data_IF_871318984838
#
_entry.id   IF_871318984838
#
_cell.length_a   1.000
_cell.length_b   1.000
_cell.length_c   1.000
_cell.angle_alpha   90.00
_cell.angle_beta   90.00
_cell.angle_gamma   90.00
#
_symmetry.space_group_name_H-M   'P 1'
#
loop_
_entity.id
_entity.type
_entity.pdbx_description
1 polymer ?
#
# COMPACT_ATOMS: atom_id res chain seq x y z
N UNK A 1 16.67 15.10 -2.68
CA UNK A 1 16.57 13.75 -3.22
C UNK A 1 17.17 12.56 -2.12
N UNK A 2 16.50 12.04 -1.25
CA UNK A 2 16.92 11.24 -0.74
C UNK A 2 16.90 9.84 -0.80
N UNK A 3 16.53 9.11 -1.99
CA UNK A 3 16.21 7.74 -2.44
C UNK A 3 14.68 7.84 -2.20
N UNK A 4 14.00 8.26 -2.69
CA UNK A 4 12.51 8.57 -2.94
C UNK A 4 12.23 8.69 -4.59
N UNK A 5 12.01 6.87 -4.47
CA UNK A 5 11.54 6.74 -6.17
C UNK A 5 10.12 7.15 -6.39
N UNK A 6 9.11 7.07 -6.14
CA UNK A 6 7.94 7.76 -6.29
C UNK A 6 7.25 8.69 -4.73
N UNK A 7 6.08 9.34 -4.99
CA UNK A 7 6.02 10.07 -4.08
C UNK A 7 3.84 10.44 -4.78
N UNK A 8 3.00 9.76 -3.86
CA UNK A 8 1.60 9.52 -4.46
C UNK A 8 1.49 10.73 -2.73
N UNK A 9 0.97 12.03 -3.14
CA UNK A 9 0.27 12.91 -2.47
C UNK A 9 -1.50 12.42 -2.49
N UNK A 10 -2.06 12.32 -1.47
CA UNK A 10 -3.68 11.98 -1.76
C UNK A 10 -4.05 13.00 -0.56
N UNK A 11 -5.84 13.55 -0.33
CA UNK A 11 -6.19 14.43 0.45
C UNK A 11 -5.73 14.01 1.58
N UNK A 12 -5.80 13.07 2.35
CA UNK A 12 -5.46 12.61 3.69
C UNK A 12 -4.04 12.49 4.05
N UNK A 13 -2.82 11.39 2.97
CA UNK A 13 -1.26 11.29 3.34
C UNK A 13 -0.76 11.50 2.38
N UNK A 14 0.49 11.60 2.51
CA UNK A 14 1.78 11.98 1.67
C UNK A 14 1.93 10.34 1.72
N UNK A 15 2.09 9.26 0.91
CA UNK A 15 3.07 8.44 0.30
C UNK A 15 4.39 8.68 -0.48
N UNK A 16 5.73 7.87 0.49
CA UNK A 16 7.02 8.10 -0.22
C UNK A 16 7.38 6.43 -0.44
N UNK A 17 7.48 6.32 -1.99
CA UNK A 17 7.93 4.93 -1.90
C UNK A 17 9.56 4.98 -2.39
N UNK A 18 10.26 3.88 -1.98
CA UNK A 18 11.42 4.08 -2.06
C UNK A 18 12.18 2.51 -2.79
N UNK A 19 13.24 2.64 -3.09
CA UNK A 19 14.08 0.95 -2.73
C UNK A 19 14.22 0.31 -1.80
N UNK A 20 13.89 -0.79 -1.38
CA UNK A 20 13.91 -1.73 -0.29
C UNK A 20 14.80 -1.70 0.20
N UNK A 21 16.25 -1.08 0.03
CA UNK A 21 17.62 -1.30 0.55
C UNK A 21 17.61 0.45 1.62
N UNK A 22 16.76 1.16 0.96
CA UNK A 22 17.12 2.68 1.05
C UNK A 22 15.98 3.25 2.12
N UNK A 23 14.93 2.48 2.50
CA UNK A 23 13.68 2.69 3.43
C UNK A 23 14.21 3.42 4.41
N UNK A 24 15.18 2.91 5.29
CA UNK A 24 15.93 2.97 6.52
C UNK A 24 16.64 4.57 6.46
N UNK A 25 16.61 4.84 5.26
CA UNK A 25 18.18 6.14 5.25
C UNK A 25 16.89 6.39 4.34
N UNK A 26 15.91 6.63 4.03
CA UNK A 26 15.06 7.85 3.88
C UNK A 26 14.21 8.27 4.88
N UNK A 27 13.59 7.33 5.63
CA UNK A 27 12.89 7.73 7.07
C UNK A 27 13.86 8.86 7.71
N UNK A 28 15.32 8.30 8.05
CA UNK A 28 16.06 8.84 8.80
C UNK A 28 16.40 10.32 7.99
N UNK A 29 16.51 10.50 6.44
CA UNK A 29 16.81 11.97 6.48
C UNK A 29 15.23 12.51 6.45
N UNK A 30 14.07 12.07 6.27
CA UNK A 30 13.00 13.03 6.57
C UNK A 30 12.53 13.41 8.04
N UNK A 31 12.91 12.42 9.01
CA UNK A 31 12.83 12.58 10.58
C UNK A 31 14.04 14.27 10.63
N UNK A 32 15.04 13.94 10.24
CA UNK A 32 16.41 15.16 10.14
C UNK A 32 16.20 16.50 9.92
N UNK A 33 14.98 16.32 8.18
CA UNK A 33 14.76 17.47 7.81
C UNK A 33 13.06 17.68 8.49
N UNK A 34 12.77 17.40 9.64
CA UNK A 34 11.23 17.59 10.26
C UNK A 34 10.36 17.30 10.19
N UNK A 35 10.13 16.12 9.02
CA UNK A 35 9.20 15.24 9.06
C UNK A 35 9.45 13.96 9.45
N UNK A 36 8.31 13.52 10.34
CA UNK A 36 8.46 12.56 11.32
C UNK A 36 7.37 11.52 10.38
N UNK A 37 7.61 10.64 9.56
CA UNK A 37 6.28 9.47 9.26
C UNK A 37 5.50 8.92 10.30
N UNK A 38 4.28 8.65 9.97
CA UNK A 38 3.13 7.90 10.64
C UNK A 38 3.54 6.76 11.00
N UNK A 39 4.00 6.07 9.64
CA UNK A 39 4.39 4.56 9.79
C UNK A 39 5.60 4.38 8.11
N UNK A 40 5.68 3.37 8.69
CA UNK A 40 6.91 2.64 7.31
C UNK A 40 7.43 1.30 7.38
N UNK A 41 7.44 1.05 6.31
CA UNK A 41 7.37 -0.46 6.25
C UNK A 41 7.77 -1.03 4.82
N UNK A 42 7.66 -2.06 4.80
CA UNK A 42 8.99 -2.89 3.70
C UNK A 42 7.22 -3.61 3.03
N UNK A 43 6.69 -2.97 1.35
CA UNK A 43 5.77 -3.44 1.44
C UNK A 43 6.38 -4.60 -0.04
N UNK A 44 5.40 -5.18 -0.63
CA UNK A 44 5.30 -5.69 -1.82
C UNK A 44 4.45 -4.79 -2.93
N UNK A 45 4.79 -3.82 -3.72
CA UNK A 45 4.26 -2.90 -4.27
C UNK A 45 3.70 -3.48 -5.67
N UNK A 46 2.56 -3.33 -6.49
CA UNK A 46 2.72 -4.75 -7.83
C UNK A 46 3.20 -3.38 -8.50
N UNK A 47 3.67 -3.81 -9.70
CA UNK A 47 4.23 -3.45 -11.14
C UNK A 47 2.94 -2.82 -12.01
N UNK A 48 1.75 -3.81 -11.64
CA UNK A 48 0.74 -3.75 -12.43
C UNK A 48 -0.42 -4.49 -11.97
N UNK A 49 -1.88 -3.13 -11.59
CA UNK A 49 -2.46 -3.55 -11.09
C UNK A 49 -3.78 -4.32 -12.24
N UNK A 50 -4.65 -4.63 -11.74
CA UNK A 50 -5.58 -5.77 -12.19
C UNK A 50 -7.60 -5.09 -11.71
N UNK A 51 -8.42 -4.42 -12.89
CA UNK A 51 -9.48 -4.16 -12.41
C UNK A 51 -10.45 -5.46 -12.75
N UNK A 52 -11.57 -6.00 -11.71
CA UNK A 52 -12.01 -6.75 -11.92
C UNK A 52 -13.63 -5.80 -11.57
N UNK A 53 -14.99 -7.07 -11.39
CA UNK A 53 -16.00 -6.90 -11.52
C UNK A 53 -16.19 -6.90 -9.99
N UNK A 54 -17.34 -6.13 -9.70
CA UNK A 54 -17.48 -5.95 -8.14
C UNK A 54 -17.83 -7.82 -7.34
N UNK A 55 -18.50 -8.31 -8.35
CA UNK A 55 -18.66 -9.35 -7.85
C UNK A 55 -17.67 -10.38 -7.72
N UNK A 56 -16.30 -10.46 -8.23
CA UNK A 56 -15.18 -11.40 -8.22
C UNK A 56 -14.13 -10.62 -7.71
N UNK A 57 -14.21 -9.45 -7.56
CA UNK A 57 -13.02 -8.41 -5.98
C UNK A 57 -13.68 -8.87 -4.93
N UNK A 58 -14.85 -8.88 -4.60
CA UNK A 58 -15.81 -8.90 -3.41
C UNK A 58 -15.24 -10.59 -3.08
N UNK A 59 -15.37 -11.48 -4.36
CA UNK A 59 -14.66 -12.65 -3.81
C UNK A 59 -12.99 -13.32 -3.33
N UNK A 60 -12.65 -11.82 -3.86
CA UNK A 60 -11.26 -11.92 -3.71
C UNK A 60 -10.93 -10.83 -2.62
N UNK A 61 -11.32 -10.09 -2.31
CA UNK A 61 -11.10 -9.03 -0.50
C UNK A 61 -12.13 -10.49 0.39
N UNK A 62 -12.84 -11.25 0.25
CA UNK A 62 -12.88 -12.26 1.06
C UNK A 62 -12.19 -13.07 1.28
N UNK A 63 -11.38 -13.45 0.02
CA UNK A 63 -9.94 -14.35 0.76
C UNK A 63 -9.00 -13.82 1.01
N UNK A 64 -8.57 -12.43 0.51
CA UNK A 64 -7.65 -11.75 1.74
C UNK A 64 -8.37 -11.80 3.10
N UNK A 65 -9.13 -11.13 3.50
CA UNK A 65 -9.71 -10.60 5.22
C UNK A 65 -9.58 -12.31 5.44
N UNK A 66 -10.08 -13.57 5.24
CA UNK A 66 -9.73 -14.95 5.79
C UNK A 66 -7.90 -15.38 5.67
N UNK A 67 -7.15 -15.06 4.49
CA UNK A 67 -5.85 -15.02 4.74
C UNK A 67 -5.69 -13.88 6.28
N UNK A 68 -5.98 -12.84 6.19
CA UNK A 68 -5.52 -11.96 7.17
C UNK A 68 -5.49 -12.01 9.02
N UNK A 69 -6.54 -13.20 9.18
CA UNK A 69 -7.37 -13.70 10.28
C UNK A 69 -6.36 -14.69 10.46
N UNK A 70 -5.62 -15.77 9.83
CA UNK A 70 -4.61 -16.85 10.11
C UNK A 70 -3.45 -16.26 10.74
N UNK A 71 -3.23 -16.69 11.89
CA UNK A 71 -2.18 -16.38 13.12
C UNK A 71 -0.51 -16.56 12.12
N UNK A 72 -0.57 -17.00 11.21
CA UNK A 72 0.41 -17.36 10.27
C UNK A 72 1.12 -16.57 9.73
N UNK A 73 -0.01 -15.72 8.95
CA UNK A 73 0.17 -14.94 8.09
C UNK A 73 0.60 -13.23 8.76
N UNK A 74 1.76 -13.04 8.20
CA UNK A 74 1.97 -11.45 8.30
C UNK A 74 1.05 -10.58 7.54
N UNK A 75 1.61 -10.59 6.33
CA UNK A 75 0.87 -9.50 5.62
C UNK A 75 0.58 -10.48 4.33
N UNK A 76 -0.61 -10.18 3.72
CA UNK A 76 -1.57 -10.21 2.53
C UNK A 76 -1.33 -9.01 1.16
N UNK A 77 -0.74 -9.56 -0.10
CA UNK A 77 -0.56 -8.25 -0.69
C UNK A 77 -1.16 -9.01 -1.94
N UNK A 78 -1.85 -8.05 -2.47
CA UNK A 78 -2.78 -7.86 -4.10
C UNK A 78 -2.50 -7.06 -5.18
N UNK A 79 -3.07 -7.09 -6.38
CA UNK A 79 -2.73 -6.03 -7.19
C UNK A 79 -4.16 -5.66 -7.84
N UNK A 80 -5.15 -6.02 -7.25
CA UNK A 80 -6.49 -5.70 -7.46
C UNK A 80 -6.09 -4.13 -7.26
N UNK A 81 -6.80 -3.46 -8.38
CA UNK A 81 -7.57 -2.52 -8.48
C UNK A 81 -8.82 -2.08 -7.84
N UNK A 82 -8.92 -0.70 -7.27
CA UNK A 82 -9.67 -0.18 -6.33
C UNK A 82 -10.29 0.97 -6.77
N UNK A 83 -10.84 0.98 -7.78
CA UNK A 83 -11.83 2.30 -8.05
C UNK A 83 -12.89 3.07 -7.96
N UNK A 84 -12.91 4.21 -7.68
CA UNK A 84 -14.04 4.35 -7.25
C UNK A 84 -15.64 3.85 -7.51
N UNK A 85 -15.54 3.58 -8.63
CA UNK A 85 -16.82 3.00 -9.10
C UNK A 85 -17.23 1.37 -7.68
N UNK A 86 -15.64 0.62 -8.02
CA UNK A 86 -15.86 -0.54 -7.08
C UNK A 86 -15.89 -0.52 -5.42
N UNK A 87 -15.46 0.65 -5.03
CA UNK A 87 -15.49 1.39 -3.27
C UNK A 87 -16.69 1.44 -3.52
N UNK A 88 -17.76 2.44 -4.21
CA UNK A 88 -19.04 2.33 -4.14
C UNK A 88 -19.59 1.25 -4.13
N UNK A 89 -19.55 0.30 -4.94
CA UNK A 89 -20.30 -1.03 -5.19
C UNK A 89 -20.09 -1.45 -4.12
N UNK A 90 -18.92 -1.52 -3.03
CA UNK A 90 -18.63 -2.28 -1.48
C UNK A 90 -19.13 -1.93 -0.68
N UNK A 91 -19.44 -0.44 -0.65
CA UNK A 91 -19.47 -0.31 0.57
C UNK A 91 -21.09 -0.21 1.01
#
# INVERSE_FOLDING_TARGET
>A
EAGAEDVVISEDAVEIYTERTELASVSQALQDAGYTPDSWELIMKPNTTMELAADEASTVLGLVDNLDELDDVSNVYHNLEMSDELVAALA
#
